data_IF_702095166942
#
_entry.id   IF_702095166942
#
_cell.length_a   1.000
_cell.length_b   1.000
_cell.length_c   1.000
_cell.angle_alpha   90.00
_cell.angle_beta   90.00
_cell.angle_gamma   90.00
#
_symmetry.space_group_name_H-M   'P 1'
#
loop_
_entity.id
_entity.type
_entity.pdbx_description
1 polymer ?
#
# COMPACT_ATOMS: atom_id res chain seq x y z
N UNK A 1 21.32 19.91 1.58
CA UNK A 1 19.99 18.76 0.58
C UNK A 1 19.04 18.68 1.71
N UNK A 2 17.90 18.58 1.06
CA UNK A 2 16.60 18.67 1.46
C UNK A 2 16.28 17.10 1.47
N UNK A 3 16.61 17.00 3.03
CA UNK A 3 16.24 15.33 4.03
C UNK A 3 14.63 15.19 3.09
N UNK A 4 14.55 14.09 2.77
CA UNK A 4 12.52 13.74 2.98
C UNK A 4 12.50 13.67 4.36
N UNK A 5 11.51 14.40 4.60
CA UNK A 5 10.82 14.04 5.86
C UNK A 5 9.79 13.29 6.13
N UNK A 6 10.03 12.50 5.00
CA UNK A 6 9.11 11.61 4.68
C UNK A 6 9.86 10.27 5.38
N UNK A 7 9.43 9.80 6.36
CA UNK A 7 9.42 8.30 6.78
C UNK A 7 9.67 7.26 5.92
N UNK A 8 10.57 6.40 5.21
CA UNK A 8 10.04 5.47 4.08
C UNK A 8 10.54 3.97 4.44
N UNK A 9 10.05 3.27 5.19
CA UNK A 9 10.39 2.08 5.53
C UNK A 9 10.97 1.20 4.12
N UNK A 10 12.09 0.93 4.72
CA UNK A 10 13.08 -0.20 3.51
C UNK A 10 12.52 -1.57 3.55
N UNK A 11 11.95 -1.88 2.38
CA UNK A 11 11.41 -3.41 2.06
C UNK A 11 12.35 -4.00 1.68
N UNK A 12 12.44 -5.03 2.12
CA UNK A 12 13.82 -5.94 2.09
C UNK A 12 13.48 -6.64 0.62
N UNK A 13 14.83 -6.67 -0.02
CA UNK A 13 15.29 -7.42 -1.47
C UNK A 13 14.48 -8.51 -1.57
N UNK A 14 14.27 -9.28 -0.37
CA UNK A 14 14.00 -10.73 -0.58
C UNK A 14 12.26 -10.35 -0.63
N UNK A 15 11.40 -9.50 -0.15
CA UNK A 15 10.19 -9.06 0.09
C UNK A 15 9.84 -8.75 -1.32
N UNK A 16 10.91 -7.92 -2.11
CA UNK A 16 10.58 -7.35 -3.25
C UNK A 16 10.48 -8.73 -4.32
N UNK A 17 11.72 -9.83 -3.84
CA UNK A 17 11.57 -10.93 -5.07
C UNK A 17 10.13 -11.46 -5.27
N UNK A 18 9.96 -11.64 -3.33
CA UNK A 18 8.64 -12.71 -3.32
C UNK A 18 7.65 -12.27 -4.49
N UNK A 19 7.37 -10.75 -4.21
CA UNK A 19 6.32 -10.29 -4.25
C UNK A 19 5.97 -9.96 -5.86
N UNK A 20 7.06 -10.03 -6.94
CA UNK A 20 7.40 -10.11 -8.00
C UNK A 20 6.93 -11.59 -8.61
N UNK A 21 7.31 -12.33 -8.18
CA UNK A 21 7.63 -14.02 -8.22
C UNK A 21 5.79 -14.09 -8.02
N UNK A 22 5.54 -14.13 -7.17
CA UNK A 22 3.83 -14.16 -6.17
C UNK A 22 3.06 -13.16 -7.63
N UNK A 23 3.12 -11.81 -7.85
CA UNK A 23 2.26 -11.20 -8.50
C UNK A 23 2.59 -11.73 -10.02
N UNK A 24 3.37 -12.15 -10.53
CA UNK A 24 3.65 -12.83 -11.97
C UNK A 24 2.59 -14.31 -12.18
N UNK A 25 2.42 -15.18 -10.40
CA UNK A 25 1.78 -16.01 -10.39
C UNK A 25 0.29 -16.07 -10.52
N UNK A 26 0.25 -15.34 -10.14
CA UNK A 26 -1.03 -14.54 -9.64
C UNK A 26 -1.69 -14.01 -10.96
N UNK A 27 -0.68 -13.49 -12.36
CA UNK A 27 -1.37 -12.40 -13.14
C UNK A 27 -2.00 -10.93 -13.07
N UNK A 28 -0.98 -10.58 -11.72
CA UNK A 28 -1.34 -8.91 -10.88
C UNK A 28 -0.30 -8.06 -11.39
N UNK A 29 -0.45 -7.22 -11.53
CA UNK A 29 0.35 -5.94 -11.25
C UNK A 29 1.18 -6.16 -9.52
N UNK A 30 2.37 -6.19 -9.04
CA UNK A 30 3.28 -6.07 -7.37
C UNK A 30 2.42 -4.98 -6.56
N UNK A 31 1.95 -3.67 -7.31
CA UNK A 31 1.52 -2.81 -6.58
C UNK A 31 -0.08 -2.81 -6.07
N UNK A 32 -0.83 -3.84 -6.69
CA UNK A 32 -1.97 -3.95 -6.40
C UNK A 32 -1.88 -5.51 -5.70
N UNK A 33 -1.20 -5.93 -5.97
CA UNK A 33 -0.42 -7.28 -4.99
C UNK A 33 -0.50 -6.33 -3.46
N UNK A 34 0.30 -5.98 -3.49
CA UNK A 34 0.89 -4.91 -1.75
C UNK A 34 -0.58 -4.10 -1.46
N UNK A 35 -1.56 -3.57 -2.56
CA UNK A 35 -2.59 -2.88 -1.70
C UNK A 35 -3.30 -4.34 -1.50
N UNK A 36 -3.43 -5.10 -2.22
CA UNK A 36 -4.56 -6.37 -1.46
C UNK A 36 -4.02 -7.14 0.04
N UNK A 37 -3.34 -7.50 -0.18
CA UNK A 37 -1.74 -7.79 1.09
C UNK A 37 -1.64 -7.24 2.28
N UNK A 38 -1.78 -6.07 1.96
CA UNK A 38 -1.44 -4.42 3.02
C UNK A 38 -2.93 -4.09 3.82
N UNK A 39 -4.39 -4.31 2.59
CA UNK A 39 -5.63 -4.17 3.26
C UNK A 39 -6.22 -5.18 3.98
N UNK A 40 -5.77 -6.53 3.35
CA UNK A 40 -6.20 -7.54 3.94
C UNK A 40 -5.58 -7.39 5.31
N UNK A 41 -4.37 -7.43 5.31
CA UNK A 41 -4.02 -7.24 6.70
C UNK A 41 -3.74 -6.47 7.68
N UNK A 42 -4.32 -5.26 7.62
CA UNK A 42 -4.35 -3.79 8.35
C UNK A 42 -5.81 -3.96 8.25
N UNK A 43 -6.77 -4.13 7.47
CA UNK A 43 -8.34 -3.57 7.92
C UNK A 43 -8.77 -4.27 9.22
N UNK A 44 -9.32 -3.32 9.74
CA UNK A 44 -9.88 -3.37 10.99
C UNK A 44 -8.92 -2.87 12.41
N UNK A 45 -7.55 -3.06 11.82
CA UNK A 45 -6.35 -2.92 13.06
C UNK A 45 -7.06 -1.07 13.57
N UNK A 46 -6.39 -0.88 15.04
CA UNK A 46 -6.10 0.60 15.30
C UNK A 46 -5.43 1.40 14.73
N UNK A 47 -4.41 0.94 13.87
CA UNK A 47 -3.58 1.72 12.26
C UNK A 47 -4.58 2.22 11.04
N UNK A 48 -5.19 1.32 11.17
CA UNK A 48 -6.88 1.36 9.89
C UNK A 48 -7.63 2.55 10.26
N UNK A 49 -8.11 2.47 11.61
CA UNK A 49 -9.52 3.22 12.29
C UNK A 49 -8.69 4.64 12.30
N UNK A 50 -7.67 4.91 12.73
CA UNK A 50 -6.91 6.30 12.57
C UNK A 50 -7.09 6.80 11.64
N UNK A 51 -6.22 5.62 10.29
CA UNK A 51 -5.97 6.53 9.10
C UNK A 51 -7.91 6.71 8.26
N UNK A 52 -8.65 5.98 9.06
CA UNK A 52 -10.17 6.49 8.57
C UNK A 52 -10.42 7.58 9.47
N UNK A 53 -10.51 7.77 10.39
CA UNK A 53 -10.23 8.84 10.95
C UNK A 53 -9.84 10.36 10.51
N UNK A 54 -8.82 9.98 10.16
CA UNK A 54 -7.83 11.32 9.48
C UNK A 54 -8.06 11.16 8.42
N UNK A 55 -8.40 10.52 7.51
CA UNK A 55 -9.24 10.71 6.28
C UNK A 55 -10.53 11.86 6.36
N UNK A 56 -11.38 11.24 6.96
CA UNK A 56 -12.39 11.91 7.28
C UNK A 56 -12.46 13.54 7.62
N UNK A 57 -11.88 13.83 8.41
CA UNK A 57 -11.54 15.17 8.63
C UNK A 57 -10.62 16.02 7.63
N UNK A 58 -9.54 14.95 6.55
CA UNK A 58 -8.73 15.85 5.83
C UNK A 58 -9.38 15.93 4.50
N UNK A 59 -10.79 15.33 4.24
CA UNK A 59 -12.01 15.18 3.38
C UNK A 59 -10.93 15.20 2.12
N UNK A 60 -10.05 14.01 2.18
CA UNK A 60 -9.52 13.36 0.82
C UNK A 60 -9.72 12.02 0.64
N UNK A 61 -10.32 12.42 -0.75
CA UNK A 61 -11.33 11.19 -1.76
C UNK A 61 -10.38 9.86 -1.73
N UNK A 62 -10.84 8.46 -1.77
CA UNK A 62 -9.97 7.79 -1.73
C UNK A 62 -9.68 7.97 -2.98
N UNK A 63 -8.14 7.31 -3.31
CA UNK A 63 -7.53 6.94 -4.46
C UNK A 63 -8.19 6.05 -5.36
N UNK A 64 -9.62 6.08 -6.06
CA UNK A 64 -9.98 5.24 -6.91
C UNK A 64 -8.43 4.71 -7.96
N UNK A 65 -8.61 3.50 -8.03
CA UNK A 65 -7.87 2.42 -8.86
C UNK A 65 -7.92 2.47 -9.97
N UNK A 66 -7.58 3.43 -10.59
CA UNK A 66 -7.59 3.26 -12.21
C UNK A 66 -6.89 2.47 -12.92
N UNK A 67 -7.83 2.10 -13.83
CA UNK A 67 -7.26 0.76 -14.72
C UNK A 67 -6.36 1.24 -15.68
N UNK A 68 -4.67 1.04 -15.71
CA UNK A 68 -4.38 0.98 -17.01
C UNK A 68 -4.09 0.80 -18.11
N UNK A 69 -4.59 1.81 -19.24
CA UNK A 69 -5.18 1.75 -20.03
C UNK A 69 -4.37 1.41 -21.31
#
# INVERSE_FOLDING_TARGET
>A
MAKPTCYQPEISRFLIRALYHEGKRRGVPMTRLVDELLTGALQGSPGWRLAEESDRETGTPPRQNQPSR
#
